data_IF_081777778437
#
_entry.id   IF_081777778437
#
_cell.length_a   1.000
_cell.length_b   1.000
_cell.length_c   1.000
_cell.angle_alpha   90.00
_cell.angle_beta   90.00
_cell.angle_gamma   90.00
#
_symmetry.space_group_name_H-M   'P 1'
#
loop_
_entity.id
_entity.type
_entity.pdbx_description
1 polymer ?
#
# COMPACT_ATOMS: atom_id res chain seq x y z
N UNK A 1 -44.25 15.90 7.12
CA UNK A 1 -43.20 14.78 6.98
C UNK A 1 -42.74 14.26 8.12
N UNK A 2 -42.80 13.07 8.91
CA UNK A 2 -42.74 12.81 10.30
C UNK A 2 -41.41 12.89 10.95
N UNK A 3 -41.00 13.08 11.64
CA UNK A 3 -40.32 13.61 12.54
C UNK A 3 -38.75 12.11 12.92
N UNK A 4 -39.91 11.29 13.00
CA UNK A 4 -39.83 9.44 13.79
C UNK A 4 -38.97 9.09 12.13
N UNK A 5 -39.31 9.14 10.81
CA UNK A 5 -38.64 8.85 9.83
C UNK A 5 -38.02 9.65 9.40
N UNK A 6 -37.17 10.66 10.04
CA UNK A 6 -35.72 11.36 9.66
C UNK A 6 -34.82 10.75 10.56
N UNK A 7 -35.47 10.79 11.81
CA UNK A 7 -34.59 10.11 12.64
C UNK A 7 -33.84 8.56 12.54
N UNK A 8 -35.03 7.72 11.86
CA UNK A 8 -34.71 6.21 11.86
C UNK A 8 -33.44 6.14 10.62
N UNK A 9 -34.59 6.82 9.13
CA UNK A 9 -33.11 7.24 7.91
C UNK A 9 -31.26 7.78 8.29
N UNK A 10 -31.31 8.44 9.20
CA UNK A 10 -30.36 9.58 9.93
C UNK A 10 -29.70 8.32 10.81
N UNK A 11 -30.09 7.35 11.56
CA UNK A 11 -29.41 6.51 12.24
C UNK A 11 -28.83 5.42 11.29
N UNK A 12 -29.34 4.90 10.12
CA UNK A 12 -29.00 3.82 8.94
C UNK A 12 -28.10 4.36 8.65
N UNK A 13 -28.14 5.57 8.09
CA UNK A 13 -27.13 6.24 7.53
C UNK A 13 -25.87 6.27 8.14
N UNK A 14 -25.52 5.83 9.50
CA UNK A 14 -24.44 6.04 10.76
C UNK A 14 -23.63 4.85 10.71
N UNK A 15 -24.60 3.34 10.37
CA UNK A 15 -24.20 2.15 10.66
C UNK A 15 -23.56 1.52 9.23
N UNK A 16 -23.54 2.16 7.96
CA UNK A 16 -22.79 1.95 6.96
C UNK A 16 -21.50 3.17 6.51
N UNK A 17 -21.32 3.89 7.48
CA UNK A 17 -20.55 5.22 6.66
C UNK A 17 -18.77 4.33 6.44
N UNK A 18 -18.18 3.74 7.33
CA UNK A 18 -16.97 3.30 7.24
C UNK A 18 -16.56 3.33 5.62
N UNK A 19 -16.52 2.74 5.40
CA UNK A 19 -16.39 2.13 3.46
C UNK A 19 -16.68 2.77 2.46
N UNK A 20 -17.28 3.96 3.31
CA UNK A 20 -17.81 4.81 1.73
C UNK A 20 -17.85 6.53 2.19
N UNK A 21 -16.96 6.65 3.41
CA UNK A 21 -16.50 7.92 3.78
C UNK A 21 -15.99 8.48 2.97
N UNK A 22 -14.94 8.31 2.09
CA UNK A 22 -14.07 8.82 1.01
C UNK A 22 -15.03 9.22 0.12
N UNK A 23 -16.42 8.67 -0.48
CA UNK A 23 -17.10 8.94 -1.73
C UNK A 23 -18.11 10.45 -0.68
N UNK A 24 -18.35 10.13 0.08
CA UNK A 24 -19.10 11.31 1.33
C UNK A 24 -18.47 12.03 1.21
N UNK A 25 -17.30 12.18 1.89
CA UNK A 25 -16.45 13.37 2.02
C UNK A 25 -16.05 14.31 0.37
N UNK A 26 -16.01 13.44 -0.61
CA UNK A 26 -15.91 13.93 -1.67
C UNK A 26 -17.13 15.20 -2.46
N UNK A 27 -18.00 14.43 -1.81
CA UNK A 27 -19.66 15.22 -2.14
C UNK A 27 -19.60 15.88 -1.53
N UNK A 28 -19.43 16.05 -0.12
CA UNK A 28 -19.94 17.24 1.35
C UNK A 28 -18.86 18.30 0.36
N UNK A 29 -17.61 18.02 0.10
CA UNK A 29 -16.96 18.81 -0.23
C UNK A 29 -17.37 19.58 -1.46
N UNK A 30 -17.75 19.45 -2.39
CA UNK A 30 -18.08 20.16 -3.82
C UNK A 30 -19.23 20.78 -2.96
N UNK A 31 -20.23 20.12 -2.38
CA UNK A 31 -21.24 21.67 -2.08
C UNK A 31 -20.80 21.98 -1.20
N UNK A 32 -19.66 22.02 -0.34
CA UNK A 32 -19.83 23.02 0.38
C UNK A 32 -18.95 23.98 -0.12
N UNK A 33 -18.28 23.43 -1.68
CA UNK A 33 -17.55 24.46 -2.79
C UNK A 33 -18.61 25.48 -3.44
N UNK A 34 -19.63 24.77 -4.08
CA UNK A 34 -20.77 25.42 -4.50
C UNK A 34 -21.43 26.51 -3.96
N UNK A 35 -21.49 25.96 -2.81
CA UNK A 35 -22.25 27.20 -1.50
C UNK A 35 -21.21 28.04 -0.73
N UNK A 36 -19.97 28.59 -1.30
CA UNK A 36 -18.82 29.44 -1.10
C UNK A 36 -18.56 29.35 0.50
N UNK A 37 -19.38 28.41 0.94
CA UNK A 37 -18.60 27.81 2.79
C UNK A 37 -17.27 27.26 2.31
N UNK A 38 -16.57 27.04 1.65
CA UNK A 38 -15.22 26.62 1.42
C UNK A 38 -14.63 26.92 -0.11
N UNK A 39 -13.12 27.14 -0.47
CA UNK A 39 -12.97 27.56 -1.66
C UNK A 39 -12.74 26.13 -2.66
N UNK A 40 -12.64 26.01 -4.03
CA UNK A 40 -12.11 25.01 -4.72
C UNK A 40 -11.04 24.35 -4.56
N UNK A 41 -10.01 25.07 -3.86
CA UNK A 41 -8.90 24.68 -3.84
C UNK A 41 -8.67 23.72 -2.36
N UNK A 42 -9.74 24.17 -1.43
CA UNK A 42 -9.92 23.76 -0.46
C UNK A 42 -10.92 22.36 -0.83
N UNK A 43 -11.20 21.84 -1.84
CA UNK A 43 -12.69 20.71 -1.91
C UNK A 43 -11.70 20.19 -2.51
N UNK A 44 -10.49 20.25 -3.75
CA UNK A 44 -9.67 19.54 -4.17
C UNK A 44 -8.87 19.19 -3.26
N UNK A 45 -8.05 19.75 -2.34
CA UNK A 45 -7.35 19.44 -1.47
C UNK A 45 -7.83 18.57 0.14
N UNK A 46 -9.02 18.72 0.15
CA UNK A 46 -9.96 17.42 0.79
C UNK A 46 -9.83 16.20 0.05
N UNK A 47 -10.49 16.09 -1.13
CA UNK A 47 -10.71 15.00 -2.17
C UNK A 47 -9.68 14.37 -2.30
N UNK A 48 -8.23 15.06 -2.39
CA UNK A 48 -7.25 14.45 -2.59
C UNK A 48 -6.67 13.53 -0.98
N UNK A 49 -6.56 14.58 -0.01
CA UNK A 49 -6.61 14.00 1.08
C UNK A 49 -7.52 12.78 1.67
N UNK A 50 -8.75 12.70 1.34
CA UNK A 50 -9.64 11.66 1.86
C UNK A 50 -8.83 10.49 0.68
N UNK A 51 -9.11 10.62 -0.27
CA UNK A 51 -8.69 9.67 -1.23
C UNK A 51 -7.16 8.70 -0.66
N UNK A 52 -6.46 9.68 -0.12
CA UNK A 52 -5.28 9.18 0.62
C UNK A 52 -5.54 7.92 1.73
N UNK A 53 -6.20 8.78 3.05
CA UNK A 53 -6.46 8.28 3.83
C UNK A 53 -7.48 6.73 3.83
N UNK A 54 -8.34 6.72 2.86
CA UNK A 54 -8.85 5.54 2.56
C UNK A 54 -7.87 4.89 1.87
N UNK A 55 -7.12 5.28 0.82
CA UNK A 55 -6.01 4.47 0.33
C UNK A 55 -5.09 3.75 0.90
N UNK A 56 -4.49 4.42 2.38
CA UNK A 56 -3.92 3.70 3.43
C UNK A 56 -4.57 2.67 4.36
N UNK A 57 -6.07 2.93 4.53
CA UNK A 57 -6.72 2.28 5.24
C UNK A 57 -6.79 1.19 4.62
N UNK A 58 -6.70 0.72 2.70
CA UNK A 58 -6.52 -0.52 2.65
C UNK A 58 -5.31 -1.48 2.86
N UNK A 59 -5.34 -2.70 2.84
CA UNK A 59 -4.19 -3.87 2.62
C UNK A 59 -3.64 -3.55 1.54
N UNK A 60 -2.14 -3.99 1.42
CA UNK A 60 -1.17 -4.03 0.30
C UNK A 60 -1.19 -5.44 0.18
N UNK A 61 -2.06 -5.58 -1.49
CA UNK A 61 -1.79 -6.94 -1.85
C UNK A 61 -0.76 -7.67 -2.29
N UNK A 62 -0.58 -8.96 -1.95
CA UNK A 62 0.39 -9.24 -2.32
C UNK A 62 1.31 -9.07 -3.93
N UNK A 63 0.33 -8.91 -4.84
CA UNK A 63 0.67 -8.27 -5.80
C UNK A 63 1.49 -6.45 -5.58
N UNK A 64 0.95 -5.84 -4.93
CA UNK A 64 1.26 -4.22 -4.88
C UNK A 64 2.33 -4.76 -4.02
N UNK A 65 2.68 -5.68 -2.70
CA UNK A 65 3.76 -6.04 -2.40
C UNK A 65 4.99 -6.32 -2.90
N UNK A 66 5.04 -7.16 -3.52
CA UNK A 66 5.59 -7.10 -5.12
C UNK A 66 6.42 -6.23 -5.70
N UNK A 67 5.24 -5.58 -6.66
CA UNK A 67 5.44 -4.26 -7.80
C UNK A 67 6.61 -3.05 -6.77
N UNK A 68 6.41 -3.20 -5.68
CA UNK A 68 6.82 -2.10 -4.32
C UNK A 68 7.91 -2.51 -3.83
N UNK A 69 8.36 -3.81 -3.76
CA UNK A 69 9.39 -4.56 -3.22
C UNK A 69 10.53 -4.50 -4.64
N UNK A 70 9.88 -5.08 -6.02
CA UNK A 70 11.05 -4.94 -7.18
C UNK A 70 11.29 -3.44 -7.36
N UNK A 71 10.46 -2.12 -7.32
CA UNK A 71 11.17 -1.25 -7.14
C UNK A 71 12.15 0.01 -5.91
N UNK A 72 11.83 -0.58 -4.69
CA UNK A 72 12.91 -0.64 -3.66
C UNK A 72 14.38 -1.52 -4.00
N UNK A 73 14.00 -2.95 -4.52
CA UNK A 73 15.30 -3.73 -5.18
C UNK A 73 16.07 -2.85 -6.45
N UNK A 74 15.39 -2.31 -7.29
CA UNK A 74 16.32 -1.88 -8.37
C UNK A 74 17.10 -0.43 -7.68
N UNK A 75 16.50 0.29 -6.72
CA UNK A 75 17.25 1.34 -6.12
C UNK A 75 18.17 0.84 -5.07
N UNK A 76 18.17 -0.36 -4.77
CA UNK A 76 19.69 -0.73 -3.50
C UNK A 76 20.94 -1.38 -4.76
N UNK A 77 19.54 -1.91 -5.65
CA UNK A 77 20.92 -2.83 -7.16
C UNK A 77 21.46 -1.38 -7.46
N UNK A 78 20.74 -0.22 -7.83
CA UNK A 78 21.27 1.13 -8.30
C UNK A 78 22.60 1.25 -7.78
N UNK A 79 22.58 1.27 -6.02
CA UNK A 79 23.64 1.90 -4.92
C UNK A 79 24.50 0.55 -5.04
N UNK A 80 24.18 -0.42 -4.82
CA UNK A 80 25.40 -1.80 -4.22
C UNK A 80 25.03 -2.57 -5.53
N UNK A 81 26.35 -2.47 -7.00
CA UNK A 81 26.15 -3.78 -7.48
C UNK A 81 26.14 -5.25 -7.41
N UNK A 82 25.40 -5.75 -7.81
CA UNK A 82 25.32 -7.35 -7.51
C UNK A 82 26.97 -7.71 -7.75
N UNK A 83 26.73 -8.39 -7.26
CA UNK A 83 28.43 -9.40 -6.95
C UNK A 83 27.97 -10.28 -7.93
N UNK A 84 29.30 -10.27 -8.85
CA UNK A 84 29.28 -11.42 -9.72
C UNK A 84 30.22 -12.44 -9.73
N UNK A 85 29.44 -13.21 -8.46
CA UNK A 85 29.94 -14.37 -8.96
C UNK A 85 28.98 -15.71 -8.48
N UNK A 86 28.87 -16.24 -9.74
CA UNK A 86 27.85 -17.36 -9.96
C UNK A 86 27.80 -18.49 -8.98
N UNK A 87 29.19 -19.06 -8.09
CA UNK A 87 28.91 -20.36 -7.81
C UNK A 87 28.44 -19.56 -6.16
N UNK A 88 28.38 -17.90 -5.57
CA UNK A 88 27.89 -17.38 -4.59
C UNK A 88 26.33 -17.62 -4.51
N UNK A 89 26.37 -17.20 -5.77
CA UNK A 89 24.73 -16.60 -5.65
C UNK A 89 23.79 -18.10 -5.88
N UNK A 90 24.60 -18.85 -6.43
CA UNK A 90 24.16 -20.41 -6.69
C UNK A 90 23.84 -21.17 -4.88
N UNK A 91 24.98 -20.64 -4.65
CA UNK A 91 24.53 -21.48 -2.99
C UNK A 91 23.57 -20.86 -2.08
N UNK A 92 23.61 -19.48 -2.38
CA UNK A 92 22.62 -18.17 -1.36
C UNK A 92 21.25 -18.55 -1.90
N UNK A 93 20.91 -18.66 -3.29
CA UNK A 93 19.89 -19.17 -3.90
C UNK A 93 19.23 -20.54 -3.26
N UNK A 94 20.27 -21.55 -3.81
CA UNK A 94 19.91 -22.92 -2.99
C UNK A 94 19.11 -22.78 -1.52
N UNK A 95 20.33 -22.76 -0.22
CA UNK A 95 20.34 -22.05 0.82
C UNK A 95 18.87 -21.47 1.44
N UNK A 96 18.62 -20.00 0.28
CA UNK A 96 17.64 -19.29 0.31
C UNK A 96 16.39 -20.14 0.76
N UNK A 97 16.03 -20.40 -0.95
CA UNK A 97 15.07 -21.29 -1.51
C UNK A 97 14.75 -22.40 -0.71
N UNK A 98 15.64 -23.12 -0.08
CA UNK A 98 15.76 -24.14 1.05
C UNK A 98 14.45 -23.92 2.15
N UNK A 99 15.22 -22.81 2.92
CA UNK A 99 14.56 -22.16 4.02
C UNK A 99 13.57 -21.31 3.96
N UNK A 100 13.00 -21.13 2.75
CA UNK A 100 11.77 -20.60 2.70
C UNK A 100 10.45 -21.47 2.56
N UNK A 101 11.17 -22.38 1.83
CA UNK A 101 10.08 -23.94 1.79
C UNK A 101 9.60 -24.25 3.30
N UNK A 102 10.28 -23.87 4.24
CA UNK A 102 10.46 -24.21 5.58
C UNK A 102 10.03 -23.08 6.46
N UNK A 103 9.47 -21.98 6.05
CA UNK A 103 8.73 -21.01 6.53
C UNK A 103 7.20 -20.67 7.02
N UNK A 104 6.95 -19.36 7.47
CA UNK A 104 5.19 -19.41 7.61
C UNK A 104 4.08 -19.03 6.30
N UNK A 105 5.89 -18.57 5.33
CA UNK A 105 4.73 -18.10 4.18
C UNK A 105 5.89 -18.67 2.83
N UNK A 106 5.54 -20.49 2.90
CA UNK A 106 6.44 -21.00 1.51
C UNK A 106 6.21 -20.49 -0.06
N UNK A 107 5.39 -19.82 -0.38
CA UNK A 107 4.41 -19.31 -1.51
C UNK A 107 4.33 -17.91 -1.47
N UNK A 108 5.30 -16.78 -2.13
CA UNK A 108 4.78 -15.82 -2.26
C UNK A 108 4.50 -15.27 -3.75
N UNK A 109 3.51 -14.25 -3.74
CA UNK A 109 3.21 -13.64 -5.63
C UNK A 109 4.98 -13.32 -5.94
N UNK A 110 5.47 -14.03 -6.82
CA UNK A 110 6.32 -13.91 -7.72
C UNK A 110 7.57 -14.67 -7.43
N UNK A 111 7.50 -15.56 -6.19
CA UNK A 111 8.10 -16.20 -5.67
C UNK A 111 9.48 -15.13 -4.40
N UNK A 112 9.79 -15.94 -4.21
CA UNK A 112 11.77 -15.27 -3.24
C UNK A 112 12.62 -15.30 -4.42
N UNK A 113 13.31 -14.62 -4.11
CA UNK A 113 14.92 -14.03 -4.98
C UNK A 113 15.49 -13.88 -4.16
N UNK A 114 17.14 -14.69 -3.95
CA UNK A 114 18.22 -13.62 -3.09
C UNK A 114 19.41 -13.65 -4.41
N UNK A 115 20.17 -12.54 -3.69
CA UNK A 115 20.82 -11.39 -4.68
C UNK A 115 22.47 -11.13 -3.61
N UNK A 116 23.69 -11.59 -3.66
CA UNK A 116 24.64 -10.79 -3.00
C UNK A 116 24.66 -9.62 -3.71
N UNK A 117 24.78 -8.88 -2.97
CA UNK A 117 25.73 -7.37 -3.38
C UNK A 117 27.17 -6.82 -3.10
N UNK A 118 27.76 -6.33 -3.82
CA UNK A 118 29.00 -6.15 -3.94
C UNK A 118 29.20 -5.11 -3.18
N UNK A 119 29.75 -5.17 -1.37
CA UNK A 119 29.48 -4.31 -0.32
C UNK A 119 30.83 -4.99 1.00
N UNK A 120 31.07 -4.01 1.10
CA UNK A 120 31.77 -4.11 1.92
C UNK A 120 31.26 -3.91 3.57
N UNK A 121 30.37 -3.28 3.96
CA UNK A 121 29.24 -3.41 4.49
C UNK A 121 28.35 -5.02 4.83
N UNK A 122 28.76 -5.45 6.24
CA UNK A 122 28.05 -6.36 6.53
C UNK A 122 25.75 -6.16 6.93
N UNK A 123 25.29 -6.66 6.39
CA UNK A 123 24.07 -6.17 6.10
C UNK A 123 23.20 -7.31 5.15
N UNK A 124 21.45 -7.00 5.43
CA UNK A 124 21.18 -7.99 4.40
C UNK A 124 19.60 -7.07 4.60
N UNK A 125 19.02 -6.91 3.41
CA UNK A 125 17.40 -6.38 3.38
C UNK A 125 16.29 -6.99 2.51
N UNK A 126 15.37 -7.32 3.11
CA UNK A 126 14.32 -7.91 2.45
C UNK A 126 13.07 -6.88 2.33
N UNK A 127 12.28 -7.12 1.04
CA UNK A 127 11.23 -6.15 0.41
C UNK A 127 10.28 -6.79 0.21
#
# INVERSE_FOLDING_TARGET
MNKGLIATMMICLMLSGCAQMDSITKVAASVAASTGVITQSQADSISKTSGAIAKSAEDITPEQEYYIGRTIGAVIIGKYPPYQNQKVNRYLNLLGQTLAQASDRPETFGGYHFLVLDSDEINAFAA
#
